data_IF_436963140201
#
_entry.id   IF_436963140201
#
_cell.length_a   1.000
_cell.length_b   1.000
_cell.length_c   1.000
_cell.angle_alpha   90.00
_cell.angle_beta   90.00
_cell.angle_gamma   90.00
#
_symmetry.space_group_name_H-M   'P 1'
#
loop_
_entity.id
_entity.type
_entity.pdbx_description
1 polymer ?
#
# COMPACT_ATOMS: atom_id res chain seq x y z
N UNK A 1 1.78 19.41 24.64
CA UNK A 1 1.91 20.20 22.83
C UNK A 1 1.73 18.68 21.69
N UNK A 2 0.85 18.44 20.86
CA UNK A 2 1.70 17.24 20.08
C UNK A 2 2.37 17.52 19.31
N UNK A 3 3.20 16.83 18.80
CA UNK A 3 3.97 16.34 17.66
C UNK A 3 4.01 17.00 16.31
N UNK A 4 2.24 17.14 16.01
CA UNK A 4 1.47 17.18 14.77
C UNK A 4 1.62 18.59 14.83
N UNK A 5 1.70 19.51 16.09
CA UNK A 5 1.17 20.77 16.14
C UNK A 5 2.81 21.57 15.38
N UNK A 6 3.72 20.64 15.53
CA UNK A 6 5.06 21.38 14.53
C UNK A 6 5.28 20.69 13.48
N UNK A 7 4.43 19.89 12.63
CA UNK A 7 4.88 19.24 11.36
C UNK A 7 3.80 19.64 10.50
N UNK A 8 4.83 21.11 9.20
CA UNK A 8 3.75 21.19 8.57
C UNK A 8 4.34 20.98 7.03
N UNK A 9 5.79 20.48 7.05
CA UNK A 9 6.37 19.69 5.59
C UNK A 9 7.37 18.84 6.15
N UNK A 10 7.93 18.04 5.05
CA UNK A 10 9.01 17.31 5.14
C UNK A 10 10.48 17.70 6.63
N UNK A 11 10.35 18.41 6.19
CA UNK A 11 11.90 19.25 6.53
C UNK A 11 11.70 19.42 8.15
N UNK A 12 10.31 19.72 8.73
CA UNK A 12 10.01 19.34 10.04
C UNK A 12 10.27 18.15 10.93
N UNK A 13 10.30 17.15 9.74
CA UNK A 13 10.30 15.69 10.62
C UNK A 13 12.01 15.61 10.90
N UNK A 14 12.72 16.24 10.12
CA UNK A 14 14.05 15.75 9.52
C UNK A 14 14.95 16.46 10.86
N UNK A 15 14.30 17.21 11.80
CA UNK A 15 15.23 18.00 13.04
C UNK A 15 14.16 17.03 14.39
N UNK A 16 13.59 15.87 14.20
CA UNK A 16 12.96 14.85 15.18
C UNK A 16 14.07 13.65 15.30
N UNK A 17 14.22 13.74 16.79
CA UNK A 17 14.80 12.30 16.83
C UNK A 17 13.60 11.37 16.71
N UNK A 18 14.34 10.08 16.52
CA UNK A 18 13.47 8.54 16.59
C UNK A 18 12.79 8.33 17.57
N UNK A 19 13.03 9.07 19.06
CA UNK A 19 11.50 8.94 19.86
C UNK A 19 10.97 9.97 19.79
N UNK A 20 11.01 11.11 19.17
CA UNK A 20 10.28 11.84 18.89
C UNK A 20 9.42 11.87 17.74
N UNK A 21 9.57 11.07 16.82
CA UNK A 21 9.13 10.31 15.27
C UNK A 21 7.52 9.27 15.60
N UNK A 22 8.47 8.69 16.80
CA UNK A 22 7.72 7.26 17.39
C UNK A 22 6.48 8.03 17.96
N UNK A 23 6.63 8.95 18.99
CA UNK A 23 5.39 9.56 18.92
C UNK A 23 4.38 10.25 17.82
N UNK A 24 5.04 11.31 17.17
CA UNK A 24 4.49 11.24 16.03
C UNK A 24 4.13 10.18 14.89
N UNK A 25 4.07 9.50 15.18
CA UNK A 25 3.76 8.09 14.25
C UNK A 25 2.46 7.48 15.52
N UNK A 26 2.06 7.43 16.75
CA UNK A 26 1.24 7.46 17.30
C UNK A 26 -0.16 8.24 17.27
N UNK A 27 0.14 9.43 16.61
CA UNK A 27 -0.56 10.83 16.53
C UNK A 27 -1.13 10.80 15.42
N UNK A 28 -0.29 10.28 14.29
CA UNK A 28 -0.52 10.09 13.33
C UNK A 28 -1.67 9.18 12.62
N UNK A 29 -1.14 8.08 13.39
CA UNK A 29 -2.26 7.23 13.19
C UNK A 29 -3.72 7.81 13.81
N UNK A 30 -3.74 8.28 15.41
CA UNK A 30 -4.81 8.79 15.72
C UNK A 30 -6.00 9.41 15.30
N UNK A 31 -4.80 10.23 14.25
CA UNK A 31 -5.85 11.45 12.96
C UNK A 31 -6.44 10.84 12.28
N UNK A 32 -5.48 9.36 11.58
CA UNK A 32 -6.27 8.51 10.70
C UNK A 32 -7.63 7.76 11.43
N UNK A 33 -7.21 7.10 11.98
CA UNK A 33 -8.54 6.56 12.67
C UNK A 33 -9.76 7.69 13.23
N UNK A 34 -9.66 8.50 13.44
CA UNK A 34 -10.36 9.27 13.93
C UNK A 34 -11.10 10.27 12.67
N UNK A 35 -10.43 10.35 11.81
CA UNK A 35 -11.28 10.73 10.58
C UNK A 35 -11.92 9.65 9.92
N UNK A 36 -11.41 8.79 9.33
CA UNK A 36 -12.18 7.66 8.90
C UNK A 36 -13.21 7.15 9.99
N UNK A 37 -13.16 6.58 11.47
CA UNK A 37 -14.38 6.42 11.81
C UNK A 37 -15.56 7.26 11.61
N UNK A 38 -15.32 8.79 10.90
CA UNK A 38 -16.36 9.79 10.98
C UNK A 38 -16.74 9.76 9.37
N UNK A 39 -15.94 9.58 8.27
CA UNK A 39 -16.18 9.82 6.91
C UNK A 39 -15.90 8.99 6.36
N UNK A 40 -15.33 7.30 6.90
CA UNK A 40 -14.96 6.52 5.98
C UNK A 40 -13.65 6.78 5.61
N UNK A 41 -12.59 5.78 4.91
CA UNK A 41 -11.60 5.72 4.42
C UNK A 41 -10.88 4.48 4.40
N UNK A 42 -9.89 4.73 3.61
CA UNK A 42 -8.84 3.20 3.87
C UNK A 42 -7.56 3.20 5.01
N UNK A 43 -8.42 2.63 5.75
CA UNK A 43 -7.69 2.11 7.51
C UNK A 43 -6.47 1.20 7.20
N UNK A 44 -6.94 0.02 7.33
CA UNK A 44 -5.42 -1.08 7.48
C UNK A 44 -4.24 -0.16 6.82
N UNK A 45 -4.40 -0.20 5.13
CA UNK A 45 -2.90 0.29 4.66
C UNK A 45 -2.26 1.62 5.06
N UNK A 46 -3.43 2.68 5.62
CA UNK A 46 -2.64 3.72 6.14
C UNK A 46 -1.72 3.58 7.39
N UNK A 47 -2.43 2.86 8.37
CA UNK A 47 -1.88 2.76 9.78
C UNK A 47 -0.95 1.39 9.65
N UNK A 48 -0.73 0.80 9.05
CA UNK A 48 0.66 -0.38 8.72
C UNK A 48 1.61 0.70 8.28
N UNK A 49 1.37 1.83 7.63
CA UNK A 49 2.56 2.07 6.45
C UNK A 49 3.00 3.60 7.45
N UNK A 50 2.41 3.83 8.53
CA UNK A 50 3.01 5.22 8.83
C UNK A 50 4.43 5.92 9.05
N UNK A 51 5.16 4.57 10.04
CA UNK A 51 6.61 4.46 9.98
C UNK A 51 7.42 4.52 9.05
N UNK A 52 6.88 3.74 7.63
CA UNK A 52 8.28 3.92 6.70
C UNK A 52 7.72 5.18 5.88
N UNK A 53 6.44 5.89 6.14
CA UNK A 53 6.40 6.96 5.08
C UNK A 53 6.94 8.17 5.91
N UNK A 54 7.13 7.92 7.56
CA UNK A 54 7.76 8.59 8.43
C UNK A 54 9.35 8.55 7.89
N UNK A 55 10.18 7.57 8.19
CA UNK A 55 11.21 7.02 7.86
C UNK A 55 11.71 7.68 5.98
N UNK A 56 10.60 7.30 5.36
CA UNK A 56 10.97 8.11 3.90
C UNK A 56 11.19 9.41 3.91
N UNK A 57 10.36 10.31 4.59
CA UNK A 57 10.10 11.75 3.99
C UNK A 57 11.14 12.50 5.29
N UNK A 58 11.78 11.75 6.41
CA UNK A 58 12.93 11.75 7.12
C UNK A 58 14.31 11.88 6.33
N UNK A 59 14.36 10.67 5.41
CA UNK A 59 15.54 10.15 4.42
C UNK A 59 15.45 11.45 3.11
N UNK A 60 14.53 10.84 2.38
CA UNK A 60 14.47 11.38 1.57
C UNK A 60 14.14 12.69 1.14
N UNK A 61 14.22 13.66 0.02
CA UNK A 61 13.91 14.99 0.23
C UNK A 61 12.50 15.90 -0.78
N UNK A 62 11.54 15.18 -0.72
CA UNK A 62 10.57 15.66 -1.28
C UNK A 62 10.18 16.82 -1.26
N UNK A 63 9.48 17.71 -2.43
CA UNK A 63 9.16 17.39 -3.67
C UNK A 63 10.20 16.82 -4.59
N UNK A 64 11.72 17.25 -4.57
CA UNK A 64 12.73 17.42 -5.17
C UNK A 64 12.86 16.09 -5.64
N UNK A 65 13.31 14.28 -4.59
CA UNK A 65 12.94 13.22 -4.89
C UNK A 65 12.12 13.22 -4.70
N UNK A 66 11.33 12.40 -6.07
CA UNK A 66 10.00 11.96 -6.55
C UNK A 66 9.73 10.63 -5.76
N UNK A 67 8.56 10.58 -4.81
CA UNK A 67 7.97 9.65 -4.11
C UNK A 67 6.55 8.86 -5.01
N UNK A 68 6.70 7.73 -5.78
CA UNK A 68 5.13 7.21 -6.41
C UNK A 68 4.67 6.08 -5.59
N UNK A 69 3.24 6.39 -5.07
CA UNK A 69 2.91 5.52 -4.11
C UNK A 69 1.89 4.72 -5.13
N UNK A 70 2.22 3.32 -5.08
CA UNK A 70 1.07 2.32 -6.04
C UNK A 70 -0.21 2.71 -5.24
N UNK A 71 -1.28 2.31 -6.12
CA UNK A 71 -2.70 2.58 -5.30
C UNK A 71 -2.93 4.02 -4.63
N UNK A 72 -2.22 4.33 -4.19
CA UNK A 72 -1.71 5.33 -3.48
C UNK A 72 -3.03 5.65 -1.71
N UNK A 73 -3.58 4.56 -1.92
CA UNK A 73 -4.39 4.37 -0.62
C UNK A 73 -3.69 4.41 0.81
N UNK A 74 -2.69 4.02 0.55
CA UNK A 74 -1.32 4.07 2.16
C UNK A 74 -0.63 5.91 2.11
N UNK A 75 -1.36 6.46 1.44
CA UNK A 75 -1.19 7.82 1.55
C UNK A 75 -1.06 9.09 2.61
N UNK A 76 -2.58 8.45 3.35
CA UNK A 76 -2.48 9.53 4.16
C UNK A 76 -1.44 10.10 5.18
N UNK A 77 -0.86 9.32 5.91
CA UNK A 77 0.49 9.60 6.92
C UNK A 77 1.41 11.09 5.91
N UNK A 78 1.45 10.67 4.39
CA UNK A 78 2.45 11.13 3.69
C UNK A 78 1.67 12.81 3.40
N UNK A 79 0.60 12.50 3.22
CA UNK A 79 -0.74 13.66 2.93
C UNK A 79 -0.41 14.89 4.29
N UNK A 80 -0.53 13.73 5.76
CA UNK A 80 -0.02 14.44 6.88
C UNK A 80 1.24 15.59 7.07
N UNK A 81 1.93 14.92 6.58
CA UNK A 81 3.43 15.49 6.99
C UNK A 81 3.93 16.26 5.98
N UNK A 82 3.17 16.58 4.72
CA UNK A 82 3.22 17.67 3.53
C UNK A 82 2.02 18.52 3.16
N UNK A 83 2.08 18.87 4.60
CA UNK A 83 1.15 20.49 4.84
C UNK A 83 -0.52 19.93 4.87
N UNK A 84 -1.03 19.26 4.66
CA UNK A 84 -2.54 18.09 4.65
C UNK A 84 -3.02 17.99 6.07
N UNK A 85 -2.23 18.41 6.78
CA UNK A 85 -2.52 17.81 8.08
C UNK A 85 -3.73 17.83 8.72
N UNK A 86 -4.53 19.68 8.21
CA UNK A 86 -6.06 19.85 8.70
C UNK A 86 -7.00 18.68 7.81
N UNK A 87 -6.51 18.42 6.86
CA UNK A 87 -7.61 17.43 6.14
C UNK A 87 -7.85 16.31 7.38
N UNK A 88 -7.37 15.94 8.12
CA UNK A 88 -7.08 14.67 8.85
C UNK A 88 -7.85 15.32 10.48
N UNK A 89 -7.42 16.45 10.88
CA UNK A 89 -8.01 16.96 12.27
C UNK A 89 -8.83 17.71 12.11
N UNK A 90 -9.17 18.59 11.02
CA UNK A 90 -10.54 19.33 11.09
C UNK A 90 -11.91 18.71 10.66
N UNK A 91 -12.88 18.62 10.95
CA UNK A 91 -13.80 18.12 10.44
C UNK A 91 -14.41 18.90 8.85
N UNK A 92 -14.45 20.27 8.92
CA UNK A 92 -14.86 21.26 8.24
C UNK A 92 -13.83 20.86 6.74
N UNK A 93 -12.51 19.92 7.06
CA UNK A 93 -11.12 19.94 6.06
C UNK A 93 -11.44 18.34 5.39
N UNK A 94 -12.33 17.55 6.30
CA UNK A 94 -11.93 16.39 5.93
C UNK A 94 -12.23 15.81 4.09
N UNK A 95 -13.11 16.37 3.85
CA UNK A 95 -13.53 16.31 2.26
C UNK A 95 -12.97 17.17 1.29
N UNK A 96 -11.98 17.75 1.66
CA UNK A 96 -11.27 18.87 0.93
C UNK A 96 -9.94 18.56 0.23
N UNK A 97 -9.28 17.21 1.06
CA UNK A 97 -8.84 16.44 0.10
C UNK A 97 -9.17 14.64 -0.29
N UNK A 98 -8.70 14.44 -1.65
CA UNK A 98 -9.20 13.14 -1.84
C UNK A 98 -8.27 11.78 -1.02
N UNK A 99 -8.62 10.63 -1.34
CA UNK A 99 -8.22 9.82 -0.54
C UNK A 99 -6.91 8.93 -1.44
N UNK A 100 -6.50 9.83 -2.44
CA UNK A 100 -5.11 9.17 -3.19
C UNK A 100 -4.45 10.41 -3.45
N UNK A 101 -3.18 9.97 -4.40
CA UNK A 101 -2.45 10.83 -4.26
C UNK A 101 -2.71 11.98 -5.66
N UNK A 102 -2.60 13.52 -5.58
CA UNK A 102 -3.12 14.18 -6.34
C UNK A 102 -2.65 15.32 -6.87
N UNK A 103 -2.01 15.81 -7.88
CA UNK A 103 -1.10 16.75 -8.16
C UNK A 103 -1.12 17.61 -7.66
N UNK A 104 -3.29 18.36 -8.61
CA UNK A 104 -3.63 19.42 -8.16
C UNK A 104 -3.73 19.65 -6.22
N UNK A 105 -3.52 18.99 -5.70
CA UNK A 105 -3.37 18.72 -3.92
C UNK A 105 -2.10 19.54 -3.52
N UNK A 106 -0.96 18.82 -4.00
CA UNK A 106 0.02 18.84 -3.45
C UNK A 106 0.95 19.21 -4.80
N UNK A 107 2.74 19.74 -4.71
CA UNK A 107 3.72 19.04 -5.29
C UNK A 107 4.38 18.24 -4.86
N UNK A 108 3.93 16.98 -3.80
CA UNK A 108 4.61 16.24 -2.97
C UNK A 108 4.14 14.59 -3.99
N UNK A 109 2.72 15.38 -4.79
CA UNK A 109 1.85 14.17 -5.58
C UNK A 109 2.64 14.42 -6.66
N UNK A 110 3.05 13.31 -7.46
CA UNK A 110 3.16 13.50 -8.88
C UNK A 110 2.41 12.85 -9.80
N UNK A 111 1.45 12.01 -9.77
CA UNK A 111 0.60 11.18 -9.82
C UNK A 111 -0.80 11.09 -9.17
N UNK A 112 -1.95 11.08 -9.99
CA UNK A 112 -2.89 10.52 -9.69
C UNK A 112 -3.18 8.70 -10.15
N UNK A 113 -2.66 8.71 -8.57
CA UNK A 113 -2.87 6.67 -8.80
C UNK A 113 -4.22 6.43 -8.19
N UNK A 114 -4.72 5.53 -8.63
CA UNK A 114 -6.02 4.61 -8.42
C UNK A 114 -6.05 2.99 -8.16
N UNK A 115 -5.95 2.77 -9.64
CA UNK A 115 -5.29 1.56 -10.05
C UNK A 115 -3.96 1.14 -9.77
N UNK A 116 -3.90 -0.25 -9.21
CA UNK A 116 -2.75 -0.72 -9.10
C UNK A 116 -1.67 -1.54 -9.80
N UNK A 117 -0.51 -1.44 -9.60
CA UNK A 117 0.35 -2.18 -10.41
C UNK A 117 1.29 -1.22 -11.27
N UNK A 118 0.65 -0.03 -11.10
CA UNK A 118 1.55 1.24 -11.98
C UNK A 118 2.72 1.65 -11.30
N UNK A 119 3.03 1.58 -10.04
CA UNK A 119 4.13 2.90 -9.38
C UNK A 119 5.56 2.61 -10.17
N UNK A 120 5.54 1.67 -10.32
CA UNK A 120 6.95 1.07 -10.92
C UNK A 120 7.29 1.32 -12.50
N UNK A 121 6.52 1.26 -13.31
CA UNK A 121 6.16 1.81 -14.26
C UNK A 121 6.57 3.56 -14.61
N UNK A 122 5.55 3.82 -13.55
CA UNK A 122 5.44 5.53 -13.66
C UNK A 122 6.96 6.10 -13.22
N UNK A 123 7.33 5.58 -11.79
CA UNK A 123 8.60 5.78 -11.59
C UNK A 123 9.22 5.59 -12.81
N UNK A 124 9.94 4.58 -13.37
CA UNK A 124 10.53 4.39 -14.41
C UNK A 124 10.51 5.88 -15.44
N UNK A 125 9.46 5.65 -16.06
CA UNK A 125 9.37 7.12 -16.72
C UNK A 125 9.84 8.55 -15.91
N UNK A 126 9.75 8.80 -14.73
CA UNK A 126 10.01 9.94 -14.39
C UNK A 126 11.79 9.71 -13.56
N UNK A 127 12.36 8.49 -13.21
CA UNK A 127 14.23 8.12 -13.81
C UNK A 127 14.33 8.45 -14.81
N UNK A 128 13.75 7.71 -15.99
CA UNK A 128 14.50 8.30 -17.41
C UNK A 128 14.40 9.75 -17.74
N UNK A 129 13.08 10.59 -17.49
CA UNK A 129 13.32 11.49 -17.76
C UNK A 129 14.39 12.72 -16.81
N UNK A 130 14.72 12.45 -15.87
CA UNK A 130 15.73 13.17 -15.09
C UNK A 130 17.12 12.89 -15.47
N UNK A 131 17.41 11.09 -16.38
CA UNK A 131 18.47 11.22 -16.67
C UNK A 131 18.50 11.79 -17.72
N UNK A 132 17.89 11.88 -18.83
CA UNK A 132 17.75 12.82 -19.84
C UNK A 132 17.96 14.29 -20.00
N UNK A 133 17.84 14.95 -18.54
CA UNK A 133 17.75 15.68 -17.91
C UNK A 133 19.38 16.09 -17.23
N UNK A 134 19.33 15.22 -17.13
CA UNK A 134 21.14 15.47 -16.17
C UNK A 134 21.07 15.95 -14.93
N UNK A 135 19.96 15.55 -14.60
CA UNK A 135 19.35 16.13 -12.79
C UNK A 135 19.82 15.19 -11.52
N UNK A 136 19.87 15.97 -10.81
CA UNK A 136 20.50 14.71 -9.44
C UNK A 136 19.23 14.61 -8.49
N UNK A 137 18.47 13.48 -8.22
CA UNK A 137 17.51 13.33 -7.43
C UNK A 137 17.19 11.66 -7.54
N UNK A 138 16.47 11.48 -6.32
CA UNK A 138 16.20 10.07 -5.87
C UNK A 138 14.73 10.12 -6.55
N UNK A 139 14.37 8.82 -7.19
CA UNK A 139 13.34 8.18 -7.41
C UNK A 139 12.89 7.14 -7.22
N UNK A 140 11.70 7.32 -6.43
CA UNK A 140 11.45 5.89 -5.52
C UNK A 140 9.80 5.73 -5.95
N UNK A 141 9.90 4.28 -6.19
CA UNK A 141 7.72 3.64 -6.41
C UNK A 141 7.91 2.98 -4.91
N UNK A 142 7.13 3.38 -4.23
CA UNK A 142 6.58 2.51 -3.21
C UNK A 142 5.09 1.67 -3.73
N UNK A 143 5.56 0.45 -3.71
CA UNK A 143 4.17 -0.75 -3.78
C UNK A 143 3.74 -1.55 -2.54
N UNK A 144 2.79 -2.29 -2.75
CA UNK A 144 2.11 -3.24 -2.16
C UNK A 144 2.60 -4.50 -2.30
N UNK A 145 2.89 -5.51 -1.50
CA UNK A 145 3.32 -7.00 -2.00
C UNK A 145 1.75 -7.77 -3.18
N UNK A 146 0.45 -7.25 -2.43
CA UNK A 146 -0.76 -7.20 -3.41
C UNK A 146 -0.39 -7.08 -4.61
N UNK A 147 0.42 -5.60 -4.96
CA UNK A 147 0.12 -4.79 -5.98
C UNK A 147 1.58 -5.26 -7.25
N UNK A 148 2.40 -6.02 -6.50
CA UNK A 148 3.50 -6.63 -7.04
C UNK A 148 2.82 -7.93 -8.18
N UNK A 149 1.59 -8.34 -8.22
CA UNK A 149 0.94 -9.69 -8.87
C UNK A 149 0.09 -8.93 -10.02
N UNK A 150 0.25 -7.43 -10.51
CA UNK A 150 -0.13 -7.41 -11.58
C UNK A 150 0.96 -7.10 -12.78
N UNK A 151 0.43 -7.59 -13.54
CA UNK A 151 1.18 -7.47 -15.30
C UNK A 151 2.07 -6.34 -15.46
N UNK A 152 1.26 -5.28 -15.15
CA UNK A 152 2.58 -3.93 -15.49
C UNK A 152 3.27 -3.89 -14.22
N UNK A 153 2.96 -3.87 -12.84
CA UNK A 153 3.98 -4.45 -12.19
C UNK A 153 5.48 -5.54 -12.39
N UNK A 154 5.30 -6.51 -12.91
CA UNK A 154 6.02 -7.06 -13.51
C UNK A 154 6.92 -6.90 -14.53
N UNK A 155 6.59 -6.49 -15.67
CA UNK A 155 6.73 -5.61 -16.61
C UNK A 155 7.35 -4.22 -16.30
N UNK A 156 7.17 -3.55 -15.34
CA UNK A 156 8.07 -2.40 -14.66
C UNK A 156 9.57 -2.99 -13.92
N UNK A 157 9.11 -4.30 -13.14
CA UNK A 157 10.30 -4.43 -12.27
C UNK A 157 11.26 -4.90 -13.63
N UNK A 158 10.87 -5.98 -14.00
CA UNK A 158 12.07 -6.61 -15.50
C UNK A 158 12.61 -5.29 -16.12
N UNK A 159 12.17 -4.23 -16.53
CA UNK A 159 12.70 -2.94 -17.51
C UNK A 159 13.34 -2.83 -16.47
N UNK A 160 13.51 -2.21 -15.08
CA UNK A 160 13.97 -1.18 -14.39
C UNK A 160 14.86 -1.71 -13.44
N UNK A 161 14.98 -3.08 -13.30
CA UNK A 161 16.13 -3.55 -12.74
C UNK A 161 17.48 -4.22 -13.31
N UNK A 162 17.17 -4.20 -15.23
CA UNK A 162 17.80 -4.48 -16.06
C UNK A 162 18.50 -3.14 -16.89
N UNK A 163 17.35 -2.21 -17.39
CA UNK A 163 17.68 -1.50 -18.56
C UNK A 163 17.67 -0.19 -17.29
N UNK A 164 17.53 0.11 -16.58
CA UNK A 164 18.18 1.55 -15.42
C UNK A 164 19.61 1.16 -15.05
N UNK A 165 20.27 2.46 -15.69
CA UNK A 165 21.74 1.92 -15.02
C UNK A 165 21.89 3.51 -14.25
N UNK A 166 20.46 3.89 -13.29
CA UNK A 166 21.07 4.73 -12.72
C UNK A 166 20.45 4.31 -11.14
N UNK A 167 20.03 5.73 -10.54
CA UNK A 167 19.07 5.63 -9.20
C UNK A 167 17.56 5.54 -9.60
N UNK A 168 17.03 4.43 -8.74
CA UNK A 168 15.74 4.00 -8.99
C UNK A 168 15.54 3.09 -7.86
N UNK A 169 14.49 3.44 -6.68
CA UNK A 169 14.38 2.08 -5.75
C UNK A 169 13.12 1.50 -5.66
N UNK A 170 12.79 0.58 -5.48
CA UNK A 170 11.35 0.49 -5.18
C UNK A 170 11.38 0.08 -3.71
N UNK A 171 10.44 0.38 -3.52
CA UNK A 171 10.34 -0.06 -1.87
C UNK A 171 8.85 -0.93 -1.53
N UNK A 172 8.85 -1.99 -1.45
CA UNK A 172 8.09 -3.22 -1.62
C UNK A 172 7.40 -3.20 -0.08
N UNK A 173 6.00 -2.92 0.46
CA UNK A 173 5.39 -2.44 1.42
C UNK A 173 4.76 -4.01 1.51
N UNK A 174 5.36 -5.15 2.22
CA UNK A 174 4.67 -6.54 2.28
C UNK A 174 4.03 -6.63 3.62
N UNK A 175 3.07 -6.83 3.75
CA UNK A 175 1.74 -7.30 4.72
C UNK A 175 1.08 -8.68 4.51
N UNK A 176 1.76 -9.46 3.58
CA UNK A 176 0.87 -10.52 3.16
C UNK A 176 -0.57 -10.75 3.39
N UNK A 177 -0.71 -9.27 2.75
CA UNK A 177 -2.04 -9.15 2.15
C UNK A 177 -2.45 -8.41 0.91
N UNK A 178 -3.48 -8.61 -0.12
CA UNK A 178 -4.06 -7.63 -1.23
C UNK A 178 -5.19 -6.96 -0.04
N UNK A 179 -6.57 -6.86 -0.82
CA UNK A 179 -7.57 -6.65 0.40
C UNK A 179 -7.62 -7.72 1.06
N UNK A 180 -8.02 -8.78 0.13
CA UNK A 180 -8.44 -10.40 0.61
C UNK A 180 -6.67 -11.17 0.76
N UNK A 181 -6.57 -11.99 1.13
CA UNK A 181 -5.50 -12.98 1.19
C UNK A 181 -5.11 -12.94 -0.06
N UNK A 182 -3.41 -13.18 -0.38
CA UNK A 182 -2.34 -13.06 -1.70
C UNK A 182 -3.09 -14.54 -2.50
N UNK A 183 -2.79 -14.54 -3.82
CA UNK A 183 -3.04 -15.74 -4.61
C UNK A 183 -1.84 -15.77 -5.59
N UNK A 184 -0.56 -16.63 -5.83
CA UNK A 184 0.23 -16.68 -7.13
C UNK A 184 1.66 -17.20 -6.30
N UNK A 185 2.17 -17.63 -6.87
CA UNK A 185 3.16 -18.21 -6.78
C UNK A 185 4.70 -17.31 -6.30
N UNK A 186 4.59 -15.76 -6.78
CA UNK A 186 5.56 -14.87 -6.05
C UNK A 186 5.71 -15.00 -4.42
N UNK A 187 4.36 -14.91 -4.16
CA UNK A 187 4.27 -14.88 -2.62
C UNK A 187 5.01 -16.15 -1.42
N UNK A 188 5.40 -17.23 -2.17
CA UNK A 188 5.85 -18.29 -1.57
C UNK A 188 7.07 -17.48 -1.89
N UNK A 189 8.30 -17.01 -2.64
CA UNK A 189 9.31 -16.10 -2.82
C UNK A 189 9.71 -15.12 -1.37
N UNK A 190 8.38 -14.68 -1.51
CA UNK A 190 8.38 -13.39 -0.68
C UNK A 190 8.39 -14.09 0.81
N UNK A 191 7.54 -15.05 1.09
CA UNK A 191 7.93 -15.87 2.17
C UNK A 191 9.26 -16.13 2.58
N UNK A 192 9.60 -17.22 1.32
CA UNK A 192 10.75 -17.35 1.91
C UNK A 192 11.94 -16.37 2.08
N UNK A 193 11.84 -15.13 1.52
CA UNK A 193 12.58 -14.02 2.06
C UNK A 193 12.67 -13.88 3.51
N UNK A 194 11.04 -13.78 3.59
CA UNK A 194 10.76 -12.98 5.49
C UNK A 194 11.71 -14.17 6.33
N UNK A 195 11.14 -15.13 5.91
CA UNK A 195 12.04 -16.90 6.62
C UNK A 195 13.35 -16.60 6.85
N UNK A 196 13.81 -16.02 5.38
CA UNK A 196 15.37 -16.30 5.60
C UNK A 196 15.97 -14.89 6.08
N UNK A 197 15.37 -13.61 6.06
CA UNK A 197 15.48 -12.80 6.80
C UNK A 197 16.64 -11.87 5.64
N UNK A 198 15.81 -12.03 4.59
CA UNK A 198 16.46 -11.57 3.35
C UNK A 198 17.80 -12.42 2.55
N UNK A 199 18.09 -13.27 3.23
CA UNK A 199 19.25 -14.12 2.72
C UNK A 199 18.97 -15.50 1.78
N UNK A 200 17.64 -15.36 1.38
CA UNK A 200 17.29 -16.69 0.75
C UNK A 200 18.01 -16.38 -1.03
N UNK A 201 19.21 -17.38 -1.54
CA UNK A 201 19.33 -17.31 -3.09
C UNK A 201 18.36 -16.95 -3.94
N UNK A 202 17.39 -17.74 -4.11
CA UNK A 202 16.48 -17.98 -4.38
C UNK A 202 15.66 -16.55 -4.21
N UNK A 203 15.88 -15.36 -5.01
CA UNK A 203 15.18 -13.94 -4.75
C UNK A 203 14.86 -13.33 -5.89
N UNK A 204 13.34 -13.13 -6.27
CA UNK A 204 12.90 -12.92 -7.59
C UNK A 204 13.98 -11.58 -8.06
N UNK A 205 13.78 -10.63 -6.83
CA UNK A 205 14.16 -9.13 -7.55
C UNK A 205 15.76 -9.46 -7.90
N UNK A 206 16.66 -9.53 -7.00
CA UNK A 206 18.03 -9.79 -7.81
C UNK A 206 17.80 -10.95 -9.07
N UNK A 207 17.24 -11.80 -9.58
CA UNK A 207 16.97 -12.24 -10.95
C UNK A 207 16.97 -11.27 -11.39
N UNK A 208 16.20 -10.27 -11.04
CA UNK A 208 15.68 -9.48 -12.51
C UNK A 208 16.55 -7.98 -12.60
N UNK A 209 17.97 -8.09 -11.81
CA UNK A 209 18.79 -7.58 -11.89
C UNK A 209 19.12 -6.37 -10.87
N UNK A 210 17.67 -6.46 -9.71
CA UNK A 210 17.96 -5.04 -8.48
C UNK A 210 19.10 -5.67 -7.09
N UNK A 211 19.72 -4.63 -6.85
CA UNK A 211 20.22 -4.72 -5.23
C UNK A 211 19.22 -4.97 -4.41
N UNK A 212 19.15 -5.56 -3.37
CA UNK A 212 18.25 -6.15 -1.98
C UNK A 212 18.31 -5.55 -0.86
N UNK A 213 17.48 -4.82 -0.21
CA UNK A 213 17.95 -4.65 0.89
C UNK A 213 16.46 -4.96 1.90
N UNK A 214 16.49 -5.96 3.05
CA UNK A 214 15.59 -6.34 3.83
C UNK A 214 15.51 -5.90 4.94
N UNK A 215 14.43 -5.53 5.44
CA UNK A 215 14.30 -4.85 6.64
C UNK A 215 12.93 -5.85 7.14
N UNK A 216 13.32 -6.43 8.50
CA UNK A 216 12.40 -7.44 8.87
C UNK A 216 11.22 -6.67 10.17
N UNK A 217 11.83 -5.78 10.47
CA UNK A 217 10.79 -5.10 11.23
C UNK A 217 10.22 -3.85 10.59
N UNK A 218 9.45 -3.87 9.78
CA UNK A 218 8.97 -2.37 8.64
C UNK A 218 8.10 -1.57 9.47
N UNK A 219 7.78 -1.88 11.03
CA UNK A 219 6.52 -0.34 11.45
C UNK A 219 8.27 -0.15 12.73
N UNK A 220 9.69 -0.45 12.33
CA UNK A 220 10.65 -0.08 13.25
C UNK A 220 11.35 1.27 12.54
N UNK A 221 11.53 2.68 13.25
CA UNK A 221 11.73 3.54 12.51
C UNK A 221 13.08 3.89 12.50
N UNK A 222 14.07 3.39 13.51
CA UNK A 222 15.39 3.44 13.30
C UNK A 222 16.09 2.28 12.16
N UNK A 223 15.44 1.18 12.29
CA UNK A 223 15.72 0.03 11.06
C UNK A 223 14.91 0.85 9.81
N UNK A 224 14.46 1.61 9.98
CA UNK A 224 13.76 1.80 8.33
C UNK A 224 14.42 2.91 7.52
N UNK A 225 15.07 4.13 8.97
CA UNK A 225 16.12 4.92 8.22
C UNK A 225 17.42 4.94 8.25
N UNK A 226 17.98 4.03 8.76
CA UNK A 226 18.94 3.16 9.00
C UNK A 226 19.23 2.33 7.13
N UNK A 227 18.00 1.70 6.78
CA UNK A 227 17.62 1.21 5.73
C UNK A 227 17.76 2.12 4.35
N UNK A 228 16.81 3.12 4.44
CA UNK A 228 16.40 4.28 3.65
C UNK A 228 17.94 5.06 3.00
N UNK A 229 19.12 5.43 4.43
CA UNK A 229 19.36 5.96 4.16
C UNK A 229 21.13 4.83 3.65
N UNK A 230 20.62 3.76 3.60
CA UNK A 230 22.07 2.85 2.79
C UNK A 230 21.42 2.70 1.16
N UNK A 231 20.34 3.05 1.14
CA UNK A 231 20.16 3.14 -0.37
C UNK A 231 19.89 4.37 -1.15
N UNK A 232 20.25 5.67 -0.19
CA UNK A 232 20.05 7.04 -0.72
C UNK A 232 21.19 7.43 -2.05
N UNK A 233 20.61 7.86 -2.76
CA UNK A 233 21.83 8.45 -3.98
C UNK A 233 22.44 7.27 -4.84
N UNK A 234 21.81 5.70 -4.67
CA UNK A 234 22.09 4.93 -4.96
C UNK A 234 22.02 5.14 -6.29
N UNK A 235 23.24 4.69 -7.19
CA UNK A 235 23.67 4.45 -8.83
C UNK A 235 22.94 3.44 -9.79
N UNK A 236 22.53 2.61 -8.82
CA UNK A 236 21.78 1.37 -9.58
C UNK A 236 20.43 1.27 -9.11
N UNK A 237 19.77 0.05 -9.56
CA UNK A 237 18.23 0.07 -8.95
C UNK A 237 18.29 -0.86 -7.59
N UNK A 238 17.75 -0.67 -6.86
CA UNK A 238 17.61 -1.15 -5.57
C UNK A 238 16.14 -1.57 -5.37
N UNK A 239 15.40 -3.04 -4.46
CA UNK A 239 14.35 -3.01 -3.94
C UNK A 239 15.00 -2.67 -2.12
N UNK A 240 13.91 -2.13 -2.06
CA UNK A 240 13.94 -2.36 -0.57
C UNK A 240 12.50 -2.76 0.30
N UNK A 241 12.29 -4.02 0.88
CA UNK A 241 11.92 -5.03 1.09
C UNK A 241 11.45 -4.80 2.42
N UNK A 242 10.24 -4.33 2.77
CA UNK A 242 9.89 -4.27 4.04
C UNK A 242 8.82 -4.84 4.63
N UNK A 243 8.94 -5.93 5.58
CA UNK A 243 7.79 -6.32 6.48
C UNK A 243 7.04 -5.66 7.29
N UNK A 244 5.57 -5.01 6.68
CA UNK A 244 4.67 -4.66 7.90
C UNK A 244 3.45 -5.19 8.23
N UNK A 245 2.58 -4.78 9.63
CA UNK A 245 1.57 -5.10 10.18
C UNK A 245 0.61 -4.20 9.33
N UNK A 246 0.10 -4.87 8.80
CA UNK A 246 -1.25 -4.07 8.31
C UNK A 246 -2.41 -3.91 9.27
N UNK A 247 -2.91 -2.76 9.31
CA UNK A 247 -3.80 -2.34 10.53
C UNK A 247 -2.78 -1.25 11.69
N UNK A 248 -2.00 -1.75 11.67
CA UNK A 248 -1.02 -1.58 12.85
C UNK A 248 -1.41 -1.03 13.91
N UNK A 249 -1.55 -0.55 15.09
CA UNK A 249 -1.76 0.06 15.96
C UNK A 249 -3.64 0.16 16.07
N UNK A 250 -4.51 -0.51 15.60
CA UNK A 250 -5.52 -0.73 15.77
C UNK A 250 -6.03 -2.02 16.06
N UNK A 251 -6.21 -2.98 17.02
CA UNK A 251 -6.20 -4.10 17.33
C UNK A 251 -7.42 -4.96 16.09
N UNK A 252 -8.74 -4.07 15.90
CA UNK A 252 -9.43 -4.55 15.30
C UNK A 252 -8.94 -5.03 13.58
N UNK A 253 -8.24 -4.01 12.86
CA UNK A 253 -7.61 -3.84 11.67
C UNK A 253 -6.73 -5.01 11.79
N UNK A 254 -5.77 -5.35 12.81
CA UNK A 254 -4.61 -6.04 12.55
C UNK A 254 -5.06 -7.81 12.99
N UNK A 255 -6.60 -7.59 13.55
CA UNK A 255 -6.84 -9.03 13.33
C UNK A 255 -7.66 -9.36 12.43
N UNK A 256 -8.93 -8.41 11.65
CA UNK A 256 -9.60 -8.87 10.86
C UNK A 256 -8.75 -8.03 9.22
N UNK A 257 -7.88 -8.56 8.76
CA UNK A 257 -7.30 -7.22 7.68
C UNK A 257 -7.56 -6.93 6.53
N UNK A 258 -9.02 -7.65 6.26
CA UNK A 258 -9.96 -7.37 4.62
C UNK A 258 -10.86 -6.77 4.78
N UNK A 259 -11.93 -6.76 5.95
CA UNK A 259 -12.85 -5.75 6.29
C UNK A 259 -12.60 -4.43 6.39
N UNK A 260 -10.98 -4.14 7.66
CA UNK A 260 -10.15 -2.95 7.76
C UNK A 260 -9.36 -2.64 6.46
N UNK A 261 -9.82 -2.97 5.48
CA UNK A 261 -8.59 -2.55 4.62
C UNK A 261 -9.18 -1.14 3.67
N UNK A 262 -10.64 -1.00 3.56
CA UNK A 262 -11.64 0.11 3.46
C UNK A 262 -12.54 -0.04 4.29
N UNK A 263 -13.21 1.07 4.77
CA UNK A 263 -14.22 0.55 5.87
C UNK A 263 -14.89 2.22 5.95
N UNK A 264 -16.53 1.72 5.82
CA UNK A 264 -17.43 2.77 6.69
C UNK A 264 -17.53 3.29 7.46
N UNK A 265 -17.86 4.60 7.91
CA UNK A 265 -17.76 5.27 9.16
C UNK A 265 -18.63 4.29 10.47
N UNK A 266 -17.76 4.11 11.82
CA UNK A 266 -17.56 3.52 12.59
C UNK A 266 -17.66 4.07 14.04
N UNK A 267 -17.74 3.35 14.95
CA UNK A 267 -17.11 3.22 16.51
C UNK A 267 -15.84 2.66 16.56
N UNK A 268 -14.70 3.68 17.53
CA UNK A 268 -13.50 3.17 17.13
C UNK A 268 -13.28 1.84 18.25
N UNK A 269 -14.36 1.85 19.48
CA UNK A 269 -14.12 0.92 20.10
C UNK A 269 -14.63 -0.06 19.46
N UNK A 270 -15.71 -0.14 19.34
CA UNK A 270 -16.49 -1.13 19.21
C UNK A 270 -16.38 -2.09 17.62
N UNK A 271 -16.04 -0.99 16.73
CA UNK A 271 -15.57 -1.14 15.35
C UNK A 271 -17.39 -1.39 14.70
N UNK A 272 -18.29 -1.27 15.47
CA UNK A 272 -19.61 -1.05 14.98
C UNK A 272 -19.86 -0.15 13.74
N UNK A 273 -19.96 -0.11 12.27
CA UNK A 273 -20.68 1.04 11.83
C UNK A 273 -21.62 1.86 12.77
N UNK A 274 -21.62 3.11 12.21
CA UNK A 274 -22.52 4.19 12.54
C UNK A 274 -23.88 3.77 12.08
N UNK A 275 -23.60 4.01 10.58
CA UNK A 275 -25.01 3.41 9.48
C UNK A 275 -24.68 2.14 9.59
N UNK A 276 -26.33 1.55 9.87
CA UNK A 276 -26.51 0.33 9.03
C UNK A 276 -27.39 0.16 7.57
N UNK A 277 -27.12 -0.63 6.44
CA UNK A 277 -28.08 -0.74 5.83
C UNK A 277 -28.68 -1.74 6.01
N UNK A 278 -29.68 -1.69 5.17
CA UNK A 278 -30.59 -3.17 5.62
C UNK A 278 -31.33 -3.00 4.21
N UNK A 279 -31.68 -4.67 3.74
CA UNK A 279 -32.56 -4.47 2.54
C UNK A 279 -31.49 -5.85 1.75
N UNK A 280 -31.75 -6.37 0.35
CA UNK A 280 -31.32 -6.80 -0.82
C UNK A 280 -30.86 -5.93 -1.27
N UNK A 281 -29.17 -6.33 -1.97
CA UNK A 281 -28.13 -5.77 -2.55
C UNK A 281 -28.01 -6.23 -4.05
N UNK A 282 -26.98 -5.66 -4.83
CA UNK A 282 -27.08 -6.68 -6.41
C UNK A 282 -26.23 -7.57 -5.75
N UNK A 283 -24.95 -7.59 -4.79
CA UNK A 283 -24.34 -8.81 -4.48
C UNK A 283 -24.62 -9.42 -3.69
N UNK A 284 -25.77 -9.52 -2.82
CA UNK A 284 -27.05 -10.65 -2.30
C UNK A 284 -27.46 -11.66 -3.28
N UNK A 285 -28.02 -10.15 -4.85
CA UNK A 285 -28.42 -10.87 -4.84
C UNK A 285 -28.12 -12.24 -6.05
N UNK A 286 -26.86 -11.63 -7.04
CA UNK A 286 -26.10 -12.25 -7.37
C UNK A 286 -25.45 -13.51 -6.95
N UNK A 287 -25.09 -13.57 -5.32
CA UNK A 287 -24.41 -14.80 -5.01
C UNK A 287 -25.95 -15.79 -4.67
N UNK A 288 -27.09 -15.58 -4.34
CA UNK A 288 -28.34 -16.17 -4.22
C UNK A 288 -28.01 -16.97 -5.60
N UNK A 289 -28.08 -16.40 -6.72
CA UNK A 289 -28.23 -16.51 -8.10
C UNK A 289 -27.17 -17.75 -8.24
N UNK A 290 -26.14 -17.47 -8.64
CA UNK A 290 -24.82 -18.28 -8.14
C UNK A 290 -24.88 -19.43 -7.92
N UNK A 291 -25.26 -19.40 -6.18
CA UNK A 291 -25.58 -20.20 -5.63
C UNK A 291 -26.23 -21.29 -5.54
N UNK A 292 -27.48 -21.13 -6.48
CA UNK A 292 -28.68 -21.76 -6.80
C UNK A 292 -28.14 -22.73 -7.89
N UNK A 293 -27.62 -21.81 -8.97
CA UNK A 293 -26.66 -22.30 -10.09
C UNK A 293 -25.92 -23.79 -9.73
N UNK A 294 -25.43 -23.50 -8.88
CA UNK A 294 -24.14 -24.55 -8.67
C UNK A 294 -24.69 -25.89 -7.58
N UNK A 295 -25.75 -25.49 -6.65
CA UNK A 295 -26.63 -26.35 -6.23
C UNK A 295 -27.36 -27.62 -7.00
N UNK A 296 -27.29 -26.58 -8.37
CA UNK A 296 -28.66 -27.68 -9.38
C UNK A 296 -27.47 -28.47 -10.49
N UNK A 297 -26.33 -28.18 -9.93
CA UNK A 297 -25.19 -29.03 -11.22
C UNK A 297 -25.14 -28.18 -12.02
N UNK A 298 -25.25 -26.85 -11.97
CA UNK A 298 -24.45 -25.99 -13.37
C UNK A 298 -23.12 -25.85 -13.18
N UNK A 299 -22.76 -25.96 -14.70
CA UNK A 299 -20.71 -25.95 -14.91
C UNK A 299 -20.93 -24.02 -14.59
N UNK A 300 -20.68 -23.53 -13.81
CA UNK A 300 -20.36 -22.31 -12.97
C UNK A 300 -18.82 -22.06 -12.85
N UNK A 301 -18.37 -21.13 -12.68
CA UNK A 301 -17.38 -20.63 -12.00
C UNK A 301 -16.95 -19.01 -12.03
N UNK A 302 -16.97 -18.74 -10.67
CA UNK A 302 -16.90 -17.69 -10.25
C UNK A 302 -15.11 -17.09 -10.28
N UNK A 303 -14.69 -15.45 -11.05
CA UNK A 303 -13.72 -15.17 -11.20
C UNK A 303 -13.51 -13.63 -10.36
N UNK A 304 -12.42 -13.71 -9.81
CA UNK A 304 -12.29 -12.44 -8.93
C UNK A 304 -10.88 -12.10 -9.72
N UNK A 305 -10.77 -10.55 -9.26
CA UNK A 305 -9.20 -10.20 -9.77
C UNK A 305 -9.11 -9.56 -8.39
N UNK A 306 -8.83 -9.73 -6.85
CA UNK A 306 -8.13 -9.34 -5.85
C UNK A 306 -9.00 -8.87 -4.26
N UNK A 307 -10.24 -8.50 -5.79
CA UNK A 307 -11.73 -7.82 -4.16
C UNK A 307 -13.00 -8.27 -4.48
N UNK A 308 -12.81 -9.82 -3.58
CA UNK A 308 -14.13 -10.64 -3.37
C UNK A 308 -14.61 -9.88 -3.00
N UNK A 309 -14.40 -9.52 -1.34
CA UNK A 309 -15.36 -8.59 -0.60
C UNK A 309 -16.21 -7.85 -1.35
N UNK A 310 -16.12 -7.11 -2.32
CA UNK A 310 -16.44 -5.53 -2.67
C UNK A 310 -17.98 -6.49 -3.37
N UNK A 311 -17.92 -7.40 -3.81
CA UNK A 311 -18.82 -8.18 -4.67
C UNK A 311 -19.91 -9.26 -3.63
N UNK A 312 -19.33 -8.56 -2.36
CA UNK A 312 -20.23 -9.59 -1.31
C UNK A 312 -19.71 -11.21 -1.30
N UNK A 313 -18.43 -11.71 -2.06
CA UNK A 313 -17.64 -12.60 -2.00
C UNK A 313 -16.87 -12.99 -0.40
N UNK A 314 -17.77 -12.58 0.41
CA UNK A 314 -16.92 -13.04 2.07
C UNK A 314 -16.35 -14.07 2.05
N UNK A 315 -15.20 -14.49 3.03
CA UNK A 315 -14.79 -15.84 2.99
C UNK A 315 -15.57 -16.95 3.30
N UNK A 316 -16.85 -16.85 4.22
CA UNK A 316 -18.02 -17.80 4.26
C UNK A 316 -18.69 -17.93 2.70
N UNK A 317 -18.49 -17.31 2.03
CA UNK A 317 -19.70 -17.13 0.56
C UNK A 317 -18.22 -17.83 -0.22
N UNK A 318 -17.17 -17.59 -0.21
CA UNK A 318 -16.08 -18.20 -1.19
C UNK A 318 -16.05 -19.74 -0.85
N UNK A 319 -15.79 -20.30 0.44
CA UNK A 319 -16.09 -21.79 0.72
C UNK A 319 -17.45 -22.34 0.39
N UNK A 320 -18.19 -21.60 0.40
CA UNK A 320 -19.81 -22.41 -0.35
C UNK A 320 -19.17 -22.89 -1.80
N UNK A 321 -18.32 -21.95 -2.78
CA UNK A 321 -18.17 -21.87 -4.04
C UNK A 321 -17.08 -23.18 -4.47
N UNK A 322 -16.22 -23.18 -3.38
CA UNK A 322 -15.08 -24.05 -2.98
C UNK A 322 -14.15 -24.29 -4.29
N UNK A 323 -14.10 -25.08 -5.38
CA UNK A 323 -13.11 -25.09 -6.56
C UNK A 323 -13.91 -24.59 -7.87
N UNK A 324 -15.14 -23.73 -7.68
CA UNK A 324 -15.69 -23.05 -8.34
C UNK A 324 -15.76 -21.55 -8.20
N UNK A 325 -14.97 -21.32 -7.46
CA UNK A 325 -14.00 -20.18 -7.35
C UNK A 325 -12.77 -19.68 -7.52
N UNK A 326 -12.59 -18.77 -7.76
CA UNK A 326 -10.83 -18.52 -8.57
C UNK A 326 -10.73 -16.97 -8.22
N UNK A 327 -9.90 -16.67 -7.63
CA UNK A 327 -9.14 -15.59 -7.17
C UNK A 327 -7.85 -15.22 -8.26
N UNK A 328 -7.44 -14.77 -8.97
CA UNK A 328 -6.19 -14.55 -9.83
C UNK A 328 -5.44 -13.52 -9.70
N UNK A 329 -5.65 -12.79 -7.94
CA UNK A 329 -5.19 -11.79 -7.65
C UNK A 329 -5.32 -10.27 -8.34
N UNK A 330 -4.31 -9.20 -8.17
CA UNK A 330 -4.38 -8.31 -8.86
C UNK A 330 -3.75 -8.48 -10.26
N UNK A 331 -4.98 -9.37 -11.32
CA UNK A 331 -4.51 -9.56 -12.36
C UNK A 331 -6.10 -9.58 -13.21
N UNK A 332 -6.22 -8.96 -13.60
CA UNK A 332 -7.55 -8.92 -14.69
C UNK A 332 -7.80 -9.37 -16.10
N UNK A 333 -6.49 -8.75 -16.60
CA UNK A 333 -6.07 -9.04 -17.70
C UNK A 333 -6.13 -10.81 -18.07
N UNK A 334 -5.21 -11.70 -16.61
CA UNK A 334 -5.38 -12.66 -16.27
C UNK A 334 -7.03 -13.52 -15.94
N UNK A 335 -7.48 -12.99 -15.20
CA UNK A 335 -8.94 -13.17 -15.23
C UNK A 335 -9.36 -13.69 -16.55
N UNK A 336 -9.29 -12.35 -16.91
CA UNK A 336 -10.46 -12.36 -18.35
C UNK A 336 -9.94 -13.12 -19.86
N UNK A 337 -8.04 -13.48 -19.88
CA UNK A 337 -8.05 -13.98 -20.95
C UNK A 337 -7.73 -15.81 -20.36
N UNK A 338 -8.25 -16.83 -19.04
CA UNK A 338 -8.39 -17.96 -18.84
C UNK A 338 -9.78 -18.52 -18.64
#
# INVERSE_FOLDING_TARGET
MSYLDYVNTPADIKKMSVKELEGLSAEVRAAILKRDSLIGGHVGPNLGFVEATLALHYVFDSPKDKIVFDVSHQCYPHKIITGRKNGFLEPEDYVKITGYTAPQESAHDHFIVGHTSTSVSLASGLAKARDLKKEKHNVIAVIGDGSLSGGEALEGLDFAGSELNSNFIVVVNDNQMSIAENHGGLYQNLELLRQTNGKAELNLFKALGFDYVYVNDGNDIAALIKAFESVKDTNKPVVVHLNTEKGKGYALAEKNKEPWHWHLPFDIQSGELKNSFAGETYNSLTNAFLLDKLKKGENVVVMTAGTPGLFGFTPEVRQQFGAHFVDVGIAEEHAVAM
#
